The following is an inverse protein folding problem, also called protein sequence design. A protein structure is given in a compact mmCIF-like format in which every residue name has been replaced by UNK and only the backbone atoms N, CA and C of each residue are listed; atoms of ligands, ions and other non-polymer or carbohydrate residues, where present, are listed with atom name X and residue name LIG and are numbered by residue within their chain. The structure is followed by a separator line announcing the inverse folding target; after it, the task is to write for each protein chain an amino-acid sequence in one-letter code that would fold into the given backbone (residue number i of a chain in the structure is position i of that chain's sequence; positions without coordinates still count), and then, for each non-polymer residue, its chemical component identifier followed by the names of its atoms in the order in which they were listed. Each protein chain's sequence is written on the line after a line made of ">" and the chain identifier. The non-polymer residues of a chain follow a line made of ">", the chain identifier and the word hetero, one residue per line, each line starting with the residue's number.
data_IF_826358701297
#
_entry.id   IF_826358701297
#
_cell.length_a   1.000
_cell.length_b   1.000
_cell.length_c   1.000
_cell.angle_alpha   90.00
_cell.angle_beta   90.00
_cell.angle_gamma   90.00
#
_symmetry.space_group_name_H-M   'P 1'
#
loop_
_entity.id
_entity.type
_entity.pdbx_description
1 polymer ?
#
# COMPACT_ATOMS: atom_id res chain seq x y z
N UNK A 1 -8.58 30.55 -10.06
CA UNK A 1 -7.10 30.07 -9.42
C UNK A 1 -6.46 28.62 -10.24
N UNK A 2 -5.42 28.79 -10.34
CA UNK A 2 -5.27 27.50 -10.96
C UNK A 2 -4.92 26.24 -9.95
N UNK A 3 -5.49 24.93 -9.71
CA UNK A 3 -5.42 24.08 -9.08
C UNK A 3 -3.85 23.75 -8.38
N UNK A 4 -3.15 23.70 -7.51
CA UNK A 4 -2.03 23.30 -7.14
C UNK A 4 -2.09 21.70 -6.73
N UNK A 5 -2.12 20.64 -7.89
CA UNK A 5 -1.89 19.72 -7.48
C UNK A 5 -1.05 19.08 -6.49
N UNK A 6 0.36 19.62 -6.73
CA UNK A 6 1.47 19.13 -5.88
C UNK A 6 1.30 19.96 -4.61
N UNK A 7 0.84 20.94 -4.24
CA UNK A 7 0.35 21.13 -2.88
C UNK A 7 -0.53 20.15 -2.35
N UNK A 8 -1.63 19.90 -2.99
CA UNK A 8 -3.06 19.34 -2.39
C UNK A 8 -1.88 18.24 -2.27
N UNK A 9 -1.05 17.15 -2.77
CA UNK A 9 -0.59 16.04 -2.66
C UNK A 9 -0.01 15.51 -1.21
N UNK A 10 1.13 17.17 -1.10
CA UNK A 10 1.96 17.13 -0.53
C UNK A 10 0.96 17.16 1.03
N UNK A 11 -0.24 18.25 1.47
CA UNK A 11 -0.83 18.19 2.54
C UNK A 11 -1.57 17.21 2.85
N UNK A 12 -2.03 15.77 1.71
CA UNK A 12 -2.39 15.05 1.97
C UNK A 12 -1.79 13.86 2.50
N UNK A 13 -0.43 13.70 2.24
CA UNK A 13 0.90 12.73 2.27
C UNK A 13 1.10 13.29 4.04
N UNK A 14 1.19 14.85 4.25
CA UNK A 14 1.89 14.72 5.83
C UNK A 14 0.44 14.53 6.52
N UNK A 15 -0.74 13.76 6.06
CA UNK A 15 -1.68 14.46 7.11
C UNK A 15 -1.85 12.59 7.48
N UNK A 16 -1.40 11.63 6.59
CA UNK A 16 -1.45 10.10 6.65
C UNK A 16 -0.16 9.79 6.98
N UNK A 17 -0.27 8.35 7.56
CA UNK A 17 0.82 7.52 8.19
C UNK A 17 0.40 6.10 7.91
N UNK A 18 0.19 4.98 8.07
CA UNK A 18 0.13 3.63 7.48
C UNK A 18 -1.58 3.76 7.14
N UNK A 19 -1.99 3.95 5.99
CA UNK A 19 -3.02 4.21 4.73
C UNK A 19 -3.92 2.72 5.69
N UNK A 20 -3.23 1.74 6.11
CA UNK A 20 -4.21 0.38 6.42
C UNK A 20 -4.36 0.59 7.50
N UNK A 21 -3.64 0.86 8.56
CA UNK A 21 -3.68 1.19 10.12
C UNK A 21 -5.12 2.37 10.23
N UNK A 22 -4.97 3.37 9.44
CA UNK A 22 -5.85 4.55 9.63
C UNK A 22 -7.01 3.98 9.10
N UNK A 23 -6.96 2.95 7.83
CA UNK A 23 -8.33 2.96 6.87
C UNK A 23 -9.03 1.98 8.45
N UNK A 24 -8.24 0.91 8.79
CA UNK A 24 -9.04 0.16 9.88
C UNK A 24 -9.65 0.87 11.38
N UNK A 25 -9.05 2.11 11.61
CA UNK A 25 -9.25 3.08 12.56
C UNK A 25 -10.51 3.84 12.54
N UNK A 26 -10.60 4.33 10.97
CA UNK A 26 -11.85 5.15 10.32
C UNK A 26 -13.41 4.13 10.76
N UNK A 27 -13.09 2.89 10.36
CA UNK A 27 -14.23 2.22 9.70
C UNK A 27 -14.36 1.43 11.42
N UNK A 28 -13.57 1.07 12.37
CA UNK A 28 -14.19 0.82 13.44
C UNK A 28 -14.92 2.12 14.45
N UNK A 29 -14.10 3.27 14.25
CA UNK A 29 -14.88 4.45 14.38
C UNK A 29 -16.32 4.33 14.11
N UNK A 30 -16.27 4.92 12.96
CA UNK A 30 -17.69 4.51 12.57
C UNK A 30 -18.69 3.69 12.98
N UNK A 31 -18.12 2.29 12.69
CA UNK A 31 -18.85 1.14 13.77
C UNK A 31 -19.79 1.52 15.17
N UNK A 32 -18.69 1.94 15.62
CA UNK A 32 -18.54 2.32 17.00
C UNK A 32 -19.62 3.51 17.04
N UNK A 33 -19.49 4.62 16.10
CA UNK A 33 -20.33 5.36 16.32
C UNK A 33 -21.76 5.51 15.66
N UNK A 34 -21.82 4.27 15.17
CA UNK A 34 -23.75 3.62 14.52
C UNK A 34 -24.21 2.97 15.53
N UNK A 35 -22.83 2.28 16.73
CA UNK A 35 -23.65 1.19 17.47
C UNK A 35 -24.18 1.92 18.58
N UNK A 36 -23.30 2.94 18.78
CA UNK A 36 -23.48 4.57 20.34
C UNK A 36 -24.97 4.55 19.78
N UNK A 37 -24.95 5.61 18.74
CA UNK A 37 -26.09 5.84 18.24
C UNK A 37 -27.67 5.16 18.27
N UNK A 38 -27.94 4.05 18.43
CA UNK A 38 -28.71 2.95 18.40
C UNK A 38 -29.24 3.46 20.27
N UNK A 39 -28.59 3.10 21.20
CA UNK A 39 -28.81 3.77 22.88
C UNK A 39 -29.25 5.24 23.05
N UNK A 40 -29.57 6.05 21.60
CA UNK A 40 -30.15 7.18 21.91
C UNK A 40 -31.36 7.10 21.89
N UNK A 41 -32.60 8.18 22.07
CA UNK A 41 -34.07 8.17 22.29
C UNK A 41 -34.17 8.91 21.24
N UNK A 42 -33.56 8.72 20.64
CA UNK A 42 -34.27 10.67 19.80
C UNK A 42 -33.57 9.75 18.23
N UNK A 43 -34.81 9.82 17.44
CA UNK A 43 -34.73 9.40 15.88
C UNK A 43 -34.20 9.99 15.22
N UNK A 44 -33.96 11.66 15.14
CA UNK A 44 -33.41 12.26 14.46
C UNK A 44 -32.21 12.73 14.47
N UNK A 45 -31.57 12.27 15.79
CA UNK A 45 -30.08 12.41 16.24
C UNK A 45 -29.50 11.10 15.38
N UNK A 46 -30.57 9.97 15.70
CA UNK A 46 -30.12 8.71 14.92
C UNK A 46 -30.07 8.53 13.40
N UNK A 47 -30.90 9.22 13.29
CA UNK A 47 -30.89 9.27 11.70
C UNK A 47 -29.57 10.42 10.88
N UNK A 48 -29.68 11.15 11.54
CA UNK A 48 -28.41 11.84 11.35
C UNK A 48 -26.75 11.42 11.40
N UNK A 49 -26.96 10.61 11.98
CA UNK A 49 -25.84 9.87 12.61
C UNK A 49 -25.56 8.72 11.56
N UNK A 50 -26.72 7.87 10.65
CA UNK A 50 -26.37 7.02 9.79
C UNK A 50 -26.28 7.82 8.23
N UNK A 51 -26.67 9.00 8.56
CA UNK A 51 -26.64 9.77 6.94
C UNK A 51 -24.82 9.94 7.35
N UNK A 52 -24.62 10.78 8.55
CA UNK A 52 -23.02 11.30 8.04
C UNK A 52 -21.86 9.89 8.71
N UNK A 53 -22.27 8.57 8.78
CA UNK A 53 -22.01 7.45 8.32
C UNK A 53 -21.58 6.73 6.91
N UNK A 54 -22.61 7.42 6.40
CA UNK A 54 -22.38 6.78 5.00
C UNK A 54 -21.78 7.62 3.85
N UNK A 55 -21.60 9.01 4.26
CA UNK A 55 -20.76 10.01 3.94
C UNK A 55 -19.32 9.82 3.78
N UNK A 56 -19.04 9.25 5.26
CA UNK A 56 -17.53 8.61 6.02
C UNK A 56 -17.17 8.10 5.26
N UNK A 57 -17.93 6.45 5.21
CA UNK A 57 -17.63 5.62 4.96
C UNK A 57 -17.16 5.65 3.02
N UNK A 58 -17.91 6.32 2.73
CA UNK A 58 -17.36 6.77 1.14
C UNK A 58 -15.88 7.58 1.20
N UNK A 59 -16.13 8.30 1.51
CA UNK A 59 -14.93 9.40 1.86
C UNK A 59 -13.12 8.44 2.61
N UNK A 60 -13.65 7.27 3.19
CA UNK A 60 -12.45 6.68 3.46
C UNK A 60 -12.16 5.30 2.69
N UNK A 61 -13.58 5.18 1.97
CA UNK A 61 -13.10 4.65 0.64
C UNK A 61 -12.35 4.95 -0.83
N UNK A 62 -12.49 6.68 -0.77
CA UNK A 62 -11.83 7.07 -1.72
C UNK A 62 -10.58 7.27 -1.43
N UNK A 63 -10.15 7.28 -0.21
CA UNK A 63 -8.96 7.50 0.40
C UNK A 63 -8.23 6.12 0.42
N UNK A 64 -9.01 5.27 0.42
CA UNK A 64 -8.32 3.76 0.23
C UNK A 64 -7.72 3.10 -1.16
N UNK A 65 -8.57 3.68 -2.39
CA UNK A 65 -8.71 2.93 -3.60
C UNK A 65 -7.47 4.38 -3.74
N UNK A 66 -7.00 5.80 -3.72
CA UNK A 66 -6.29 6.52 -4.32
C UNK A 66 -4.94 5.57 -3.47
N UNK A 67 -4.89 5.09 -2.23
CA UNK A 67 -3.55 4.44 -2.14
C UNK A 67 -3.07 3.55 -3.17
N UNK A 68 -4.89 2.26 -3.17
CA UNK A 68 -4.10 0.92 -3.67
C UNK A 68 -3.88 1.50 -5.21
N UNK A 69 -4.42 2.31 -5.83
CA UNK A 69 -4.20 2.62 -7.41
C UNK A 69 -2.43 3.36 -6.53
N UNK A 70 -2.37 4.06 -6.15
CA UNK A 70 -0.65 4.44 -5.92
C UNK A 70 0.05 3.36 -5.90
N UNK A 71 -0.09 2.31 -4.93
CA UNK A 71 1.02 1.35 -4.48
C UNK A 71 1.23 0.63 -6.09
N UNK A 72 0.11 0.12 -6.62
CA UNK A 72 0.01 -0.52 -8.02
C UNK A 72 1.06 -0.33 -8.71
N UNK A 73 0.74 1.52 -9.07
CA UNK A 73 1.52 2.21 -10.21
C UNK A 73 3.21 2.40 -9.37
N UNK A 74 3.32 2.49 -8.24
CA UNK A 74 4.29 3.13 -8.00
C UNK A 74 5.44 1.16 -7.67
N UNK A 75 5.01 0.29 -7.58
CA UNK A 75 5.64 -0.77 -7.52
C UNK A 75 5.06 -1.98 -8.45
N UNK A 76 4.78 -1.75 -9.39
CA UNK A 76 4.34 -2.96 -10.33
C UNK A 76 4.44 -2.11 -11.95
N UNK A 77 5.62 -2.41 -12.72
CA UNK A 77 5.97 -2.01 -13.95
C UNK A 77 5.26 -2.22 -14.94
N UNK A 78 4.07 -3.52 -15.14
CA UNK A 78 2.98 -3.64 -15.60
C UNK A 78 2.00 -2.37 -15.52
N UNK A 79 1.10 -2.52 -14.14
CA UNK A 79 0.80 -1.28 -13.72
C UNK A 79 0.91 0.24 -14.52
N UNK A 80 2.31 0.53 -14.14
CA UNK A 80 2.45 1.73 -14.70
C UNK A 80 2.93 2.31 -15.94
N UNK A 81 3.08 0.95 -16.61
CA UNK A 81 3.02 0.90 -18.19
C UNK A 81 1.73 1.04 -18.66
N UNK A 82 0.58 0.47 -18.09
CA UNK A 82 -0.84 0.37 -18.24
C UNK A 82 -1.58 1.74 -17.83
N UNK A 83 -1.18 2.67 -17.46
CA UNK A 83 -1.50 4.22 -17.20
C UNK A 83 -2.36 4.58 -18.70
N UNK A 84 -1.18 4.45 -19.59
CA UNK A 84 -1.76 4.74 -20.90
C UNK A 84 -3.81 4.44 -20.91
N UNK A 85 -3.61 3.52 -20.26
CA UNK A 85 -5.27 2.60 -21.08
C UNK A 85 -6.26 3.63 -20.22
N UNK A 86 -5.75 4.26 -19.23
CA UNK A 86 -7.11 5.37 -18.64
C UNK A 86 -6.76 6.77 -19.42
N UNK A 87 -7.91 6.79 -20.01
CA UNK A 87 -8.61 7.50 -20.42
C UNK A 87 -8.01 9.25 -20.14
N UNK A 88 -8.94 9.69 -19.06
CA UNK A 88 -8.26 10.79 -18.26
C UNK A 88 -6.88 11.12 -18.33
N UNK A 89 -5.51 10.23 -18.43
CA UNK A 89 -4.08 10.72 -18.68
C UNK A 89 -3.89 10.58 -20.24
N UNK A 90 -4.75 10.94 -21.13
CA UNK A 90 -4.54 10.79 -22.60
C UNK A 90 -4.37 12.48 -22.85
N UNK A 91 -4.94 13.30 -22.15
CA UNK A 91 -4.50 14.62 -21.95
C UNK A 91 -3.95 15.43 -21.05
N UNK A 92 -2.90 14.77 -20.07
CA UNK A 92 -2.82 15.42 -18.55
C UNK A 92 -1.36 15.73 -19.29
N UNK A 93 -1.50 17.31 -19.07
CA UNK A 93 -0.17 17.82 -19.03
C UNK A 93 0.55 18.31 -18.12
N UNK A 94 1.75 17.73 -18.05
CA UNK A 94 3.15 17.95 -17.35
C UNK A 94 3.66 19.20 -17.57
N UNK A 95 3.61 19.47 -16.55
CA UNK A 95 4.84 21.05 -16.66
C UNK A 95 6.01 20.75 -16.03
N UNK A 96 6.46 22.31 -15.37
CA UNK A 96 8.32 21.92 -15.25
C UNK A 96 7.62 21.65 -13.53
N UNK A 97 7.10 22.18 -13.11
CA UNK A 97 6.63 22.18 -11.41
C UNK A 97 6.88 20.47 -11.54
N UNK A 98 5.69 19.70 -11.86
CA UNK A 98 5.34 18.80 -11.73
C UNK A 98 6.94 17.36 -11.92
N UNK A 99 7.50 18.11 -13.33
CA UNK A 99 9.12 17.63 -13.13
C UNK A 99 9.64 17.71 -12.01
N UNK A 100 10.23 18.89 -11.47
CA UNK A 100 10.74 19.29 -10.15
C UNK A 100 10.47 18.35 -9.20
N UNK A 101 8.71 18.40 -9.16
CA UNK A 101 8.80 17.85 -8.10
C UNK A 101 8.48 15.86 -7.66
N UNK A 102 9.08 15.17 -9.69
CA UNK A 102 9.42 14.14 -9.41
C UNK A 102 10.80 13.84 -9.00
N UNK A 103 11.68 14.72 -9.62
CA UNK A 103 13.58 14.62 -9.23
C UNK A 103 13.66 14.74 -8.23
N UNK A 104 13.05 15.53 -7.31
CA UNK A 104 12.85 16.02 -5.69
C UNK A 104 12.30 14.78 -5.00
N UNK A 105 11.72 13.89 -5.79
CA UNK A 105 11.27 12.62 -4.84
C UNK A 105 10.03 13.02 -4.23
N UNK A 106 9.43 14.09 -4.45
CA UNK A 106 8.46 15.00 -3.19
C UNK A 106 7.08 14.22 -3.47
N UNK A 107 6.79 14.14 -5.23
CA UNK A 107 5.79 13.23 -5.16
C UNK A 107 6.15 12.00 -6.18
N UNK A 108 5.74 11.04 -6.19
CA UNK A 108 5.41 9.91 -7.28
C UNK A 108 4.60 9.87 -8.30
N UNK A 109 4.65 9.53 -9.68
CA UNK A 109 3.68 8.85 -10.71
C UNK A 109 2.65 8.50 -9.98
N UNK A 110 2.19 7.41 -9.17
CA UNK A 110 0.99 6.76 -8.50
C UNK A 110 0.82 7.83 -7.67
N UNK A 111 1.45 8.89 -6.82
CA UNK A 111 0.05 10.06 -6.44
C UNK A 111 -0.22 10.77 -7.31
N UNK A 112 0.58 11.31 -8.10
CA UNK A 112 -0.30 12.24 -9.13
C UNK A 112 -1.48 11.53 -10.27
N UNK A 113 -1.28 10.20 -10.54
CA UNK A 113 -2.13 9.33 -11.07
C UNK A 113 -3.05 9.00 -10.41
N UNK A 114 -3.41 8.41 -9.12
CA UNK A 114 -4.33 8.86 -8.02
C UNK A 114 -4.72 9.82 -7.65
N UNK A 115 -4.25 10.90 -7.52
CA UNK A 115 -4.97 11.99 -7.15
C UNK A 115 -6.04 12.87 -7.95
N UNK A 116 -5.64 12.29 -9.41
CA UNK A 116 -6.04 12.57 -10.59
C UNK A 116 -7.85 11.43 -10.90
N UNK A 117 -7.54 10.52 -10.98
CA UNK A 117 -8.97 9.70 -11.08
C UNK A 117 -10.05 10.00 -9.85
N UNK A 118 -11.00 9.85 -10.64
CA UNK A 118 -12.47 9.78 -9.55
C UNK A 118 -12.55 7.93 -9.56
N UNK A 119 -12.78 8.41 -7.40
CA UNK A 119 -13.42 7.23 -6.98
C UNK A 119 -14.81 7.35 -6.22
N UNK A 120 -15.65 8.29 -7.24
CA UNK A 120 -16.98 8.56 -6.57
C UNK A 120 -17.68 7.64 -7.08
N UNK A 121 -18.21 6.62 -7.70
CA UNK A 121 -19.15 5.53 -7.72
C UNK A 121 -18.15 4.12 -7.57
N UNK A 122 -18.67 3.14 -7.64
CA UNK A 122 -18.55 1.19 -8.33
C UNK A 122 -17.66 1.15 -9.47
N UNK A 123 -17.77 2.19 -10.53
CA UNK A 123 -17.57 2.12 -11.96
C UNK A 123 -16.21 2.74 -12.16
N UNK A 124 -16.11 3.51 -11.30
CA UNK A 124 -15.01 4.20 -11.33
C UNK A 124 -13.93 3.59 -11.02
N UNK A 125 -13.90 2.91 -9.67
CA UNK A 125 -13.06 2.15 -9.08
C UNK A 125 -12.88 1.24 -9.85
N UNK A 126 -13.39 0.29 -10.14
CA UNK A 126 -13.55 -1.19 -10.72
C UNK A 126 -12.56 -0.89 -11.95
N UNK A 127 -13.16 -0.03 -13.05
CA UNK A 127 -12.37 0.06 -14.33
C UNK A 127 -10.74 0.86 -13.47
N UNK A 128 -10.59 1.45 -12.83
CA UNK A 128 -9.54 2.25 -12.83
C UNK A 128 -8.26 0.60 -12.25
N UNK A 129 -8.76 0.22 -11.33
CA UNK A 129 -7.98 -1.23 -10.80
C UNK A 129 -8.22 -2.63 -12.19
N UNK A 130 -8.96 -2.18 -12.98
CA UNK A 130 -8.62 -3.28 -14.12
C UNK A 130 -8.40 -2.65 -15.03
N UNK A 131 -7.98 -1.50 -15.85
CA UNK A 131 -7.68 -0.67 -16.31
C UNK A 131 -6.17 -1.07 -15.77
N UNK A 132 -5.48 -0.83 -15.01
CA UNK A 132 -4.01 -0.87 -14.37
C UNK A 132 -3.35 -2.48 -14.26
N UNK A 133 -4.32 -3.36 -14.25
CA UNK A 133 -4.43 -4.63 -13.47
C UNK A 133 -4.19 -5.15 -14.59
N UNK A 134 -5.00 -4.88 -16.03
CA UNK A 134 -5.51 -5.68 -17.46
C UNK A 134 -6.23 -7.17 -17.04
N UNK A 135 -6.91 -6.92 -15.37
CA UNK A 135 -7.68 -7.82 -15.10
C UNK A 135 -8.93 -7.62 -14.75
N UNK A 136 -10.06 -8.76 -14.81
CA UNK A 136 -10.95 -7.88 -13.88
C UNK A 136 -11.25 -8.41 -12.52
N UNK A 137 -11.22 -7.16 -12.03
CA UNK A 137 -10.91 -7.61 -10.05
C UNK A 137 -12.34 -7.98 -9.48
N UNK A 138 -13.85 -7.90 -10.52
CA UNK A 138 -14.46 -8.68 -9.43
C UNK A 138 -14.82 -10.02 -9.94
N UNK A 139 -14.27 -10.44 -11.17
CA UNK A 139 -14.11 -11.91 -11.46
C UNK A 139 -12.57 -12.48 -10.52
N UNK A 140 -11.89 -12.24 -10.51
CA UNK A 140 -10.81 -12.69 -9.14
C UNK A 140 -11.31 -12.81 -8.29
N UNK A 141 -11.70 -11.72 -7.54
CA UNK A 141 -12.80 -11.91 -6.26
C UNK A 141 -13.34 -13.19 -5.96
N UNK A 142 -14.12 -13.54 -7.27
CA UNK A 142 -15.14 -14.48 -6.94
C UNK A 142 -14.33 -16.12 -7.08
N UNK A 143 -13.00 -15.71 -7.67
CA UNK A 143 -12.23 -17.33 -8.33
C UNK A 143 -11.27 -17.09 -6.79
N UNK A 144 -11.29 -16.29 -6.09
CA UNK A 144 -10.41 -16.07 -4.55
C UNK A 144 -9.71 -17.14 -4.47
N UNK A 145 -8.53 -17.79 -4.22
CA UNK A 145 -8.59 -19.31 -3.74
C UNK A 145 -7.15 -19.54 -2.57
N UNK A 146 -6.48 -18.35 -2.48
CA UNK A 146 -5.94 -18.29 -1.02
C UNK A 146 -5.77 -18.07 0.02
N UNK A 147 -5.61 -19.14 1.44
CA UNK A 147 -5.83 -18.97 2.48
C UNK A 147 -5.07 -17.84 2.93
N UNK A 148 -5.14 -16.92 4.18
CA UNK A 148 -4.30 -15.98 4.84
C UNK A 148 -4.35 -16.39 6.04
N UNK A 149 -3.14 -15.93 6.56
CA UNK A 149 -3.10 -16.23 8.10
C UNK A 149 -3.84 -15.99 8.74
N UNK A 150 -4.05 -14.83 8.62
CA UNK A 150 -5.44 -14.03 9.37
C UNK A 150 -6.76 -14.26 8.72
N UNK A 151 -7.62 -15.10 9.71
CA UNK A 151 -8.54 -15.90 9.61
C UNK A 151 -10.11 -14.86 9.08
N UNK A 152 -10.09 -13.73 9.39
CA UNK A 152 -10.31 -12.65 9.18
C UNK A 152 -10.94 -12.45 7.46
N UNK A 153 -9.52 -12.40 7.06
CA UNK A 153 -9.52 -12.37 5.77
C UNK A 153 -10.06 -13.32 4.93
N UNK A 154 -9.77 -14.43 5.57
CA UNK A 154 -11.03 -15.79 4.95
C UNK A 154 -12.09 -15.69 5.12
N UNK A 155 -12.75 -15.34 6.10
CA UNK A 155 -14.18 -15.03 6.47
C UNK A 155 -14.30 -13.87 5.57
N UNK A 156 -14.38 -12.93 4.82
CA UNK A 156 -14.76 -11.82 4.02
C UNK A 156 -14.24 -12.06 3.04
N UNK A 157 -13.53 -12.84 2.53
CA UNK A 157 -13.77 -13.47 1.10
C UNK A 157 -14.79 -14.55 0.55
N UNK A 158 -14.40 -15.01 1.95
CA UNK A 158 -15.92 -16.40 1.66
C UNK A 158 -17.16 -15.52 1.39
N UNK A 159 -17.57 -15.13 2.15
CA UNK A 159 -18.74 -13.97 2.45
C UNK A 159 -19.14 -13.58 1.00
N UNK A 160 -17.87 -12.82 0.46
CA UNK A 160 -18.45 -11.95 -0.96
C UNK A 160 -18.16 -13.19 -1.83
N UNK A 161 -17.70 -14.55 -1.81
CA UNK A 161 -17.58 -15.81 -2.81
C UNK A 161 -19.02 -15.93 -2.54
N UNK A 162 -19.49 -16.13 -1.41
CA UNK A 162 -20.61 -16.39 -1.43
C UNK A 162 -22.34 -15.80 -2.12
N UNK A 163 -21.67 -14.75 -2.21
CA UNK A 163 -22.65 -13.58 -2.38
C UNK A 163 -22.15 -12.12 -2.96
N UNK A 164 -21.71 -12.27 -4.21
CA UNK A 164 -21.15 -11.36 -4.88
C UNK A 164 -22.33 -10.20 -5.18
N UNK A 165 -23.26 -10.48 -5.90
CA UNK A 165 -24.05 -9.72 -6.27
C UNK A 165 -24.46 -8.97 -5.19
N UNK A 166 -25.22 -9.54 -4.06
CA UNK A 166 -25.79 -8.81 -3.11
C UNK A 166 -24.75 -7.48 -2.44
N UNK A 167 -23.20 -7.99 -2.32
CA UNK A 167 -22.09 -7.08 -1.78
C UNK A 167 -21.98 -5.78 -3.01
N UNK A 168 -21.60 -6.23 -4.20
CA UNK A 168 -21.84 -5.09 -4.92
C UNK A 168 -23.16 -4.33 -5.26
N UNK A 169 -24.29 -4.64 -4.98
CA UNK A 169 -25.61 -4.45 -4.78
C UNK A 169 -25.08 -3.28 -4.02
N UNK A 170 -25.04 -3.98 -2.96
CA UNK A 170 -25.18 -2.55 -1.18
C UNK A 170 -24.08 -1.38 -1.60
N UNK A 171 -22.81 -2.11 -2.27
CA UNK A 171 -22.02 -1.08 -2.75
C UNK A 171 -22.51 0.51 -3.73
N UNK A 172 -23.04 -0.35 -4.42
CA UNK A 172 -24.14 0.67 -5.18
C UNK A 172 -25.22 2.02 -4.40
N UNK A 173 -25.82 1.14 -3.73
CA UNK A 173 -26.56 1.44 -2.88
C UNK A 173 -26.12 2.77 -2.03
N UNK A 174 -25.05 2.33 -1.43
CA UNK A 174 -23.97 3.18 -0.45
C UNK A 174 -23.62 4.64 -1.11
N UNK A 175 -22.97 4.35 -2.78
CA UNK A 175 -22.83 5.72 -3.69
C UNK A 175 -24.03 6.11 -3.84
N UNK A 176 -24.46 5.74 -4.20
CA UNK A 176 -25.82 6.37 -4.51
C UNK A 176 -26.29 7.53 -3.00
N UNK A 177 -26.59 6.65 -2.51
CA UNK A 177 -27.35 7.25 -0.91
C UNK A 177 -26.00 8.24 -0.65
N UNK A 178 -24.88 8.28 -0.69
CA UNK A 178 -24.00 9.46 -0.86
C UNK A 178 -24.44 10.05 -1.73
N UNK A 179 -24.22 9.86 -2.69
CA UNK A 179 -24.56 11.14 -3.75
C UNK A 179 -25.64 12.46 -3.80
N UNK A 180 -26.84 11.43 -3.43
CA UNK A 180 -28.04 11.87 -3.03
C UNK A 180 -27.55 12.96 -1.76
N UNK A 181 -27.51 12.48 -0.41
CA UNK A 181 -26.83 13.01 0.71
C UNK A 181 -26.26 14.49 0.62
N UNK A 182 -24.86 14.18 -0.31
CA UNK A 182 -24.72 15.72 -0.53
C UNK A 182 -24.45 16.37 -1.39
N UNK A 183 -25.44 16.17 -2.54
CA UNK A 183 -25.73 16.95 -3.78
C UNK A 183 -27.52 17.44 -3.62
N UNK A 184 -28.05 16.80 -3.26
CA UNK A 184 -29.39 17.02 -2.92
C UNK A 184 -30.15 17.00 -1.85
N UNK A 185 -30.88 18.22 -1.86
CA UNK A 185 -31.98 19.16 -0.42
C UNK A 185 -33.11 17.92 0.06
N UNK A 186 -32.36 16.53 0.31
CA UNK A 186 -32.82 15.42 0.65
C UNK A 186 -33.41 15.61 2.31
N UNK A 187 -34.28 16.19 2.25
CA UNK A 187 -34.81 16.39 3.49
C UNK A 187 -35.82 15.03 4.07
N UNK A 188 -36.84 14.81 2.92
CA UNK A 188 -37.87 13.31 3.00
C UNK A 188 -36.72 12.38 2.63
N UNK A 189 -35.92 11.48 2.71
CA UNK A 189 -35.36 10.57 2.55
C UNK A 189 -35.52 9.47 4.13
N UNK A 190 -36.43 8.74 3.77
CA UNK A 190 -36.32 7.72 4.98
C UNK A 190 -35.20 6.63 4.77
N UNK A 191 -34.45 6.58 5.94
CA UNK A 191 -33.43 5.94 6.10
C UNK A 191 -33.58 4.74 6.93
N UNK A 192 -33.73 3.04 6.20
CA UNK A 192 -34.00 2.36 7.00
C UNK A 192 -32.78 2.05 7.62
N UNK A 193 -32.94 2.10 9.02
CA UNK A 193 -31.57 1.36 10.21
C UNK A 193 -30.94 0.18 9.49
N UNK A 194 -31.88 -1.03 9.10
CA UNK A 194 -31.13 -2.16 9.39
C UNK A 194 -30.91 -2.41 7.85
N UNK A 195 -31.16 -1.22 7.13
CA UNK A 195 -31.01 -1.74 5.36
C UNK A 195 -29.72 -0.99 5.23
N UNK A 196 -29.46 0.35 6.04
CA UNK A 196 -28.15 1.07 6.37
C UNK A 196 -27.16 0.02 6.89
N UNK A 197 -27.32 -0.52 8.02
CA UNK A 197 -26.34 -1.25 8.16
C UNK A 197 -25.32 -2.47 7.91
N UNK A 198 -26.53 -3.14 6.89
CA UNK A 198 -26.79 -4.40 5.75
C UNK A 198 -25.83 -3.62 4.95
N UNK A 199 -25.94 -2.49 4.00
CA UNK A 199 -25.36 -2.30 3.11
C UNK A 199 -23.94 -1.53 3.76
N UNK A 200 -23.67 -1.22 4.91
CA UNK A 200 -22.58 -1.06 5.17
C UNK A 200 -21.17 -2.01 5.32
N UNK A 201 -22.02 -3.54 6.27
CA UNK A 201 -20.89 -4.37 6.09
C UNK A 201 -20.97 -5.01 5.09
N UNK A 202 -21.72 -4.99 4.13
CA UNK A 202 -21.00 -5.63 2.62
C UNK A 202 -20.61 -4.53 2.24
N UNK A 203 -20.44 -2.84 1.94
CA UNK A 203 -19.08 -2.37 1.77
C UNK A 203 -17.85 -2.44 2.53
N UNK A 204 -17.68 -2.62 3.72
CA UNK A 204 -17.00 -3.02 4.24
C UNK A 204 -16.03 -4.00 3.89
N UNK A 205 -17.13 -5.37 3.45
CA UNK A 205 -16.27 -6.51 2.98
C UNK A 205 -15.96 -6.44 1.66
N UNK A 206 -16.59 -5.64 0.97
CA UNK A 206 -15.83 -5.53 -0.70
C UNK A 206 -14.80 -4.46 -0.67
N UNK A 207 -14.46 -3.47 0.27
CA UNK A 207 -13.01 -2.49 0.28
C UNK A 207 -11.83 -3.76 0.83
N UNK A 208 -12.28 -4.34 1.45
CA UNK A 208 -11.58 -5.00 2.56
C UNK A 208 -10.82 -6.75 1.26
N UNK A 209 -11.92 -6.62 0.38
CA UNK A 209 -11.28 -7.88 -0.50
C UNK A 209 -10.46 -7.25 -1.57
N UNK A 210 -10.85 -5.91 -1.98
CA UNK A 210 -10.07 -5.10 -2.94
C UNK A 210 -8.74 -4.87 -2.40
N UNK A 211 -8.50 -4.15 -1.14
CA UNK A 211 -7.39 -4.21 -0.28
C UNK A 211 -6.47 -5.85 -0.54
N UNK A 212 -7.04 -6.79 0.12
CA UNK A 212 -6.48 -7.77 -0.33
C UNK A 212 -5.80 -8.51 -1.27
N UNK A 213 -7.21 -8.17 -2.47
CA UNK A 213 -6.40 -8.54 -4.35
C UNK A 213 -5.61 -7.50 -4.52
N UNK A 214 -5.22 -6.42 -4.23
CA UNK A 214 -4.36 -5.67 -4.75
C UNK A 214 -3.21 -5.82 -4.39
N UNK A 215 -2.88 -6.17 -2.52
CA UNK A 215 -1.97 -6.31 -1.69
C UNK A 215 -1.68 -7.90 -2.60
N UNK A 216 -2.36 -9.09 -2.88
CA UNK A 216 -2.13 -10.33 -3.60
C UNK A 216 -1.38 -10.12 -5.03
N UNK A 217 -1.69 -8.81 -5.33
CA UNK A 217 -1.60 -8.93 -6.91
C UNK A 217 0.12 -8.65 -6.82
N UNK A 218 0.59 -7.53 -6.19
CA UNK A 218 1.66 -6.78 -6.14
C UNK A 218 2.82 -7.43 -4.94
N UNK A 219 2.33 -8.51 -4.17
CA UNK A 219 3.31 -9.57 -3.57
C UNK A 219 2.31 -11.11 -3.48
N UNK A 220 2.73 -11.56 -4.86
CA UNK A 220 2.29 -12.94 -4.94
C UNK A 220 2.97 -13.90 -3.89
N UNK A 221 2.67 -14.96 -3.90
CA UNK A 221 3.41 -15.68 -2.59
C UNK A 221 3.66 -14.68 -1.13
N UNK A 222 2.85 -13.79 -0.32
CA UNK A 222 3.24 -13.37 0.70
C UNK A 222 2.94 -14.26 1.62
N UNK A 223 3.96 -14.69 2.56
CA UNK A 223 4.36 -15.83 3.78
C UNK A 223 3.29 -15.91 4.52
N UNK A 224 2.51 -16.99 4.50
CA UNK A 224 1.31 -17.59 5.37
C UNK A 224 1.86 -17.70 6.43
N UNK A 225 2.75 -17.71 7.07
CA UNK A 225 3.22 -18.55 8.23
C UNK A 225 4.34 -17.86 8.68
N UNK A 226 4.56 -17.50 10.49
CA UNK A 226 5.82 -16.84 11.04
C UNK A 226 7.19 -17.57 10.47
N UNK A 227 7.31 -18.51 10.29
CA UNK A 227 8.11 -19.51 9.63
C UNK A 227 8.19 -19.12 7.94
N UNK A 228 7.77 -19.19 6.93
CA UNK A 228 7.61 -18.46 5.98
C UNK A 228 7.97 -16.70 6.04
N UNK A 229 7.64 -16.36 6.79
CA UNK A 229 7.67 -14.51 7.01
C UNK A 229 9.35 -14.83 7.33
N UNK A 230 10.02 -15.62 8.25
CA UNK A 230 11.46 -15.79 8.47
C UNK A 230 12.40 -15.87 7.52
N UNK A 231 11.73 -17.25 6.78
CA UNK A 231 12.69 -17.53 5.75
C UNK A 231 12.88 -16.50 5.00
N UNK A 232 11.91 -16.19 4.32
CA UNK A 232 11.69 -14.77 3.16
C UNK A 232 12.70 -13.53 3.41
N UNK A 233 12.39 -13.24 5.13
CA UNK A 233 13.28 -12.61 5.32
C UNK A 233 14.84 -12.56 4.92
N UNK A 234 15.36 -14.02 5.76
CA UNK A 234 16.79 -14.39 5.57
C UNK A 234 16.86 -14.74 3.90
N UNK A 235 15.87 -15.05 3.08
CA UNK A 235 16.48 -15.04 1.57
C UNK A 235 16.46 -13.83 0.97
N UNK A 236 16.18 -12.97 1.43
CA UNK A 236 16.37 -11.55 0.81
C UNK A 236 17.46 -11.14 1.04
N UNK A 237 17.93 -11.24 2.44
CA UNK A 237 19.13 -10.70 2.78
C UNK A 237 20.21 -11.36 2.31
N UNK A 238 20.11 -13.12 2.06
CA UNK A 238 21.25 -13.87 0.98
C UNK A 238 21.03 -13.44 0.09
N UNK A 239 20.37 -12.68 -1.14
CA UNK A 239 20.32 -12.18 -2.56
C UNK A 239 21.07 -11.07 -2.06
N UNK A 240 20.86 -9.71 -1.10
CA UNK A 240 21.37 -8.47 -1.05
C UNK A 240 22.97 -8.71 -0.66
N UNK A 241 23.52 -10.03 0.15
CA UNK A 241 24.30 -10.39 0.60
C UNK A 241 25.51 -10.74 -0.87
N UNK A 242 24.71 -11.81 -1.51
CA UNK A 242 25.17 -11.84 -2.99
C UNK A 242 25.98 -10.57 -3.91
N UNK A 243 24.85 -9.24 -3.68
CA UNK A 243 24.79 -8.62 -4.82
C UNK A 243 26.50 -8.13 -3.92
N UNK A 244 26.20 -7.65 -3.30
CA UNK A 244 27.52 -7.17 -2.22
C UNK A 244 28.51 -7.73 -2.13
N UNK A 245 28.62 -9.00 -2.67
CA UNK A 245 30.08 -9.48 -2.75
C UNK A 245 30.43 -9.55 -4.16
N UNK A 246 29.83 -9.88 -5.10
CA UNK A 246 29.69 -9.50 -6.59
C UNK A 246 30.39 -8.21 -6.61
N UNK A 247 29.83 -6.93 -5.74
CA UNK A 247 30.16 -5.85 -6.25
C UNK A 247 32.02 -5.74 -5.62
N UNK A 248 31.71 -6.19 -4.60
CA UNK A 248 33.35 -6.07 -3.84
C UNK A 248 34.23 -6.82 -4.35
N UNK A 249 34.18 -8.30 -5.27
CA UNK A 249 35.32 -9.04 -6.44
C UNK A 249 35.10 -7.56 -7.30
N UNK A 250 34.24 -6.50 -8.23
CA UNK A 250 34.46 -5.67 -8.98
C UNK A 250 35.43 -4.78 -8.43
N UNK A 251 35.08 -4.06 -7.45
CA UNK A 251 36.00 -3.50 -6.58
C UNK A 251 37.66 -3.64 -6.35
N UNK A 252 37.69 -4.97 -6.02
CA UNK A 252 38.92 -5.40 -6.03
C UNK A 252 39.73 -5.99 -6.84
N UNK A 253 38.95 -6.00 -8.11
CA UNK A 253 39.45 -6.24 -9.52
C UNK A 253 40.16 -5.02 -10.18
N UNK A 254 39.34 -3.76 -9.77
CA UNK A 254 39.64 -2.13 -10.21
C UNK A 254 41.15 -1.79 -9.21
N UNK A 255 41.37 -2.32 -8.35
CA UNK A 255 42.24 -1.66 -7.50
C UNK A 255 43.80 -1.88 -8.54
N UNK A 256 44.19 -2.69 -9.52
CA UNK A 256 45.23 -2.66 -10.27
C UNK A 256 45.56 -1.92 -11.46
N UNK A 257 45.86 -0.72 -11.62
CA UNK A 257 46.09 0.14 -12.44
C UNK A 257 46.51 -0.84 -13.66
N UNK A 258 46.47 0.12 -14.73
CA UNK A 258 47.22 -0.88 -16.04
C UNK A 258 48.59 -0.45 -15.62
N UNK A 259 49.28 0.68 -15.27
CA UNK A 259 50.61 0.62 -14.83
C UNK A 259 51.49 -0.27 -13.73
N UNK A 260 50.46 -1.07 -13.44
CA UNK A 260 50.87 -2.46 -11.99
C UNK A 260 51.09 -1.54 -10.82
N UNK A 261 50.26 -0.43 -10.85
CA UNK A 261 50.45 0.09 -9.52
C UNK A 261 49.27 0.42 -8.81
N UNK A 262 49.37 -0.13 -7.53
CA UNK A 262 47.88 -0.28 -6.43
C UNK A 262 47.58 1.25 -5.95
N UNK A 263 46.67 1.64 -6.47
CA UNK A 263 45.88 3.17 -6.09
C UNK A 263 45.55 2.96 -4.41
N UNK A 264 45.14 1.76 -4.52
CA UNK A 264 44.38 1.44 -3.15
C UNK A 264 44.77 0.32 -2.19
N UNK A 265 45.40 0.17 -0.93
CA UNK A 265 45.68 -1.02 -0.72
C UNK A 265 44.87 -1.89 -0.33
N UNK A 266 44.91 -3.07 -0.89
CA UNK A 266 43.99 -4.23 -1.14
C UNK A 266 43.41 -4.72 0.24
N UNK A 267 44.81 -4.90 0.94
CA UNK A 267 44.97 -5.51 2.53
C UNK A 267 43.94 -4.56 3.50
N UNK A 268 44.38 -3.83 3.53
CA UNK A 268 43.53 -2.56 4.42
C UNK A 268 41.77 -2.66 3.87
N UNK A 269 41.71 -2.46 3.02
CA UNK A 269 40.34 -2.17 2.32
C UNK A 269 39.64 -3.73 2.27
N UNK A 270 40.32 -4.83 2.35
CA UNK A 270 39.28 -5.90 2.86
C UNK A 270 39.22 -6.55 4.34
N UNK A 271 40.28 -5.58 5.26
CA UNK A 271 40.41 -6.33 6.52
C UNK A 271 39.10 -4.99 7.29
N UNK A 272 38.81 -3.74 6.31
CA UNK A 272 37.69 -2.50 6.96
C UNK A 272 36.37 -3.58 6.43
N UNK A 273 36.04 -3.82 5.11
CA UNK A 273 35.34 -4.79 5.02
C UNK A 273 34.78 -5.53 5.85
N UNK A 274 35.91 -6.90 6.29
CA UNK A 274 35.55 -8.15 7.57
C UNK A 274 35.00 -7.15 8.72
N UNK A 275 35.84 -5.86 9.40
CA UNK A 275 35.39 -5.50 10.56
C UNK A 275 33.81 -4.82 10.23
N UNK A 276 33.26 -4.12 9.17
CA UNK A 276 32.48 -3.84 9.15
C UNK A 276 31.18 -5.02 8.78
N UNK A 277 31.56 -6.03 8.16
CA UNK A 277 30.80 -7.20 8.04
C UNK A 277 30.33 -7.38 9.71
N UNK A 278 31.43 -7.66 11.01
CA UNK A 278 31.22 -8.12 12.32
C UNK A 278 30.17 -6.88 12.82
N UNK A 279 30.40 -5.93 12.52
CA UNK A 279 29.82 -4.24 12.68
C UNK A 279 28.27 -4.70 12.65
N UNK A 280 27.89 -5.19 11.15
CA UNK A 280 26.38 -5.40 10.43
C UNK A 280 25.76 -6.28 11.54
N UNK A 281 26.57 -7.37 11.49
CA UNK A 281 25.83 -8.58 12.30
C UNK A 281 25.76 -8.26 14.41
N UNK A 282 26.33 -7.66 14.47
CA UNK A 282 26.25 -6.93 15.67
C UNK A 282 25.24 -5.89 16.01
N UNK A 283 25.38 -4.80 14.90
CA UNK A 283 23.90 -3.97 14.90
C UNK A 283 22.61 -4.79 14.58
N UNK A 284 22.76 -6.21 13.85
CA UNK A 284 21.71 -6.04 13.72
C UNK A 284 20.76 -7.71 14.51
N UNK A 285 22.07 -7.80 15.41
CA UNK A 285 21.72 -8.50 16.83
C UNK A 285 21.63 -7.44 17.94
N UNK A 286 21.70 -6.43 18.11
CA UNK A 286 21.08 -5.73 18.98
C UNK A 286 20.24 -5.32 18.95
N UNK A 287 19.45 -4.71 17.86
CA UNK A 287 18.01 -4.35 17.52
C UNK A 287 17.47 -5.29 17.65
N UNK A 288 17.60 -7.36 17.65
CA UNK A 288 16.78 -7.90 17.81
C UNK A 288 16.94 -8.60 19.12
N UNK A 289 17.46 -8.06 20.06
CA UNK A 289 17.89 -8.30 21.57
C UNK A 289 16.20 -8.83 22.14
N UNK A 290 15.42 -7.52 21.99
CA UNK A 290 14.12 -8.06 22.98
C UNK A 290 13.22 -9.37 22.37
N UNK A 291 13.63 -9.50 20.90
CA UNK A 291 12.81 -10.63 20.26
C UNK A 291 13.96 -11.87 20.27
N UNK A 292 14.78 -11.97 20.89
CA UNK A 292 15.77 -13.57 21.50
C UNK A 292 14.68 -14.79 21.83
N UNK A 293 14.52 -15.28 21.49
CA UNK A 293 13.71 -17.02 21.17
C UNK A 293 12.34 -16.87 21.08
N UNK A 294 11.52 -15.69 20.13
CA UNK A 294 10.77 -15.56 19.86
C UNK A 294 10.52 -15.82 18.64
N UNK A 295 9.23 -16.12 17.98
CA UNK A 295 9.17 -16.64 16.46
C UNK A 295 9.40 -15.15 15.77
N UNK A 296 9.75 -14.02 15.85
CA UNK A 296 9.60 -13.12 14.91
C UNK A 296 11.56 -12.77 15.00
N UNK A 297 12.27 -13.19 15.92
CA UNK A 297 13.51 -12.92 16.11
C UNK A 297 14.47 -12.63 14.46
N UNK A 298 14.38 -13.58 13.83
CA UNK A 298 14.83 -13.68 12.51
C UNK A 298 14.25 -13.17 11.65
N UNK A 299 12.88 -12.73 11.22
CA UNK A 299 12.42 -11.66 10.51
C UNK A 299 13.49 -10.76 10.86
N UNK A 300 13.18 -9.55 12.02
CA UNK A 300 13.94 -8.57 13.06
C UNK A 300 15.34 -8.57 12.55
N UNK A 301 15.93 -9.70 12.58
CA UNK A 301 17.56 -9.49 12.47
C UNK A 301 17.38 -9.54 11.04
N UNK A 302 17.19 -10.38 10.47
CA UNK A 302 18.13 -10.33 8.63
C UNK A 302 17.32 -8.78 7.98
N UNK A 303 16.00 -8.66 8.22
CA UNK A 303 15.43 -7.13 7.78
C UNK A 303 16.25 -6.21 8.29
N UNK A 304 17.05 -6.28 9.30
CA UNK A 304 18.16 -5.23 9.80
C UNK A 304 19.41 -5.09 8.63
N UNK A 305 19.86 -6.61 8.92
CA UNK A 305 21.34 -6.95 8.35
C UNK A 305 20.84 -6.38 6.51
N UNK A 306 19.78 -6.85 5.96
CA UNK A 306 19.32 -6.36 4.48
C UNK A 306 19.40 -4.71 4.26
N UNK A 307 19.33 -3.78 5.29
CA UNK A 307 18.98 -2.40 5.32
C UNK A 307 20.50 -2.26 5.41
N UNK A 308 21.69 -2.27 6.45
CA UNK A 308 22.90 -1.94 6.69
C UNK A 308 23.20 -2.77 5.53
N UNK A 309 23.12 -3.71 4.48
CA UNK A 309 24.13 -4.39 3.60
C UNK A 309 23.75 -3.12 1.90
N UNK A 310 22.18 -3.13 2.16
CA UNK A 310 21.93 -1.87 0.96
C UNK A 310 22.61 -0.88 1.01
N UNK A 311 22.71 0.25 2.78
CA UNK A 311 23.30 1.55 2.69
C UNK A 311 24.58 1.41 2.33
N UNK A 312 25.29 -0.16 2.13
CA UNK A 312 26.96 -0.48 2.22
C UNK A 312 27.14 -0.48 0.51
N UNK A 313 26.33 -0.94 -0.14
CA UNK A 313 26.27 -1.00 -1.76
C UNK A 313 26.00 0.21 -2.02
N UNK A 314 25.39 0.88 -1.81
CA UNK A 314 25.19 2.52 -2.09
C UNK A 314 26.15 2.91 -1.85
N UNK A 315 26.98 3.63 -0.55
CA UNK A 315 28.13 3.87 -0.19
C UNK A 315 29.15 3.70 -1.53
N UNK A 316 29.50 2.03 -1.15
CA UNK A 316 30.39 1.68 -2.44
C UNK A 316 30.44 1.86 -3.48
N UNK A 317 28.93 1.88 -4.21
CA UNK A 317 28.77 2.15 -5.52
C UNK A 317 29.11 3.70 -5.65
N UNK A 318 28.58 4.48 -4.79
CA UNK A 318 28.84 6.39 -4.97
C UNK A 318 30.80 6.15 -4.87
N UNK A 319 31.09 5.64 -4.05
CA UNK A 319 32.47 6.18 -4.29
C UNK A 319 33.38 5.58 -5.12
N UNK A 320 32.99 4.20 -5.83
CA UNK A 320 33.76 3.79 -6.78
C UNK A 320 33.35 3.49 -8.55
N UNK A 321 32.30 4.80 -8.31
CA UNK A 321 31.74 5.51 -9.73
C UNK A 321 31.61 4.42 -10.40
N UNK A 322 30.78 3.31 -9.94
CA UNK A 322 30.33 1.92 -10.36
C UNK A 322 28.51 2.05 -10.80
#
# INVERSE_FOLDING_TARGET
>A
MKRDIINEIKEIKSRSSDIYDEFYLKINRIEKIIEDSQKLNDDFIQTEILRYSVINIVACSEALFRNLVKELIDNNESCYTNIKKINQFNNFKIDITIITAFQTKTITIGDLVAHALSYNNFEDITSNINNLRDSDLIEELKTFQRKYLYERFNEVISVFKNNPDAVIKSVKEIFKLRHILCHEYANNIHIDYSEIIYNLENFKIFLECCFVSVTEYLQPNYPETQFEINQNAKNNFEKIEKEFLELLEKITNSFISLDGNEYIDKSFFLKSINDWKNYAEYFASSISVKSIGGSIYDLIYYSNLEEVYKSKIELLKKLFTL
#
